data_IF_494988374193
#
_entry.id   IF_494988374193
#
_cell.length_a   1.000
_cell.length_b   1.000
_cell.length_c   1.000
_cell.angle_alpha   90.00
_cell.angle_beta   90.00
_cell.angle_gamma   90.00
#
_symmetry.space_group_name_H-M   'P 1'
#
loop_
_entity.id
_entity.type
_entity.pdbx_description
1 polymer ?
#
# COMPACT_ATOMS: atom_id res chain seq x y z
N UNK A 1 -39.10 20.93 3.35
CA UNK A 1 -38.33 20.20 4.43
C UNK A 1 -36.75 20.16 3.85
N UNK A 2 -36.04 21.03 4.58
CA UNK A 2 -34.24 20.62 4.19
C UNK A 2 -34.07 20.16 5.49
N UNK A 3 -33.18 19.50 5.69
CA UNK A 3 -32.42 18.70 6.65
C UNK A 3 -31.84 17.44 5.98
N UNK A 4 -32.24 16.46 5.49
CA UNK A 4 -31.28 15.39 4.93
C UNK A 4 -30.27 15.65 3.85
N UNK A 5 -30.02 16.74 3.36
CA UNK A 5 -28.77 16.55 2.35
C UNK A 5 -27.76 17.52 3.15
N UNK A 6 -27.39 18.18 4.48
CA UNK A 6 -26.89 18.71 5.13
C UNK A 6 -25.96 17.78 6.01
N UNK A 7 -26.50 16.17 6.29
CA UNK A 7 -26.31 14.88 7.30
C UNK A 7 -25.48 14.19 6.46
N UNK A 8 -25.90 14.12 5.24
CA UNK A 8 -25.32 13.36 4.30
C UNK A 8 -24.17 13.80 3.70
N UNK A 9 -24.22 14.80 3.26
CA UNK A 9 -22.57 15.74 2.98
C UNK A 9 -21.91 15.97 4.26
N UNK A 10 -22.46 15.98 5.27
CA UNK A 10 -21.11 16.32 6.55
C UNK A 10 -21.10 14.94 7.20
N UNK A 11 -21.43 14.05 6.75
CA UNK A 11 -20.98 12.20 6.86
C UNK A 11 -19.95 12.05 5.76
N UNK A 12 -20.43 12.20 4.34
CA UNK A 12 -19.38 11.83 3.33
C UNK A 12 -18.50 12.47 3.23
N UNK A 13 -18.29 13.89 3.55
CA UNK A 13 -16.93 14.79 3.90
C UNK A 13 -16.65 14.51 5.23
N UNK A 14 -16.93 14.15 6.27
CA UNK A 14 -15.86 13.18 7.55
C UNK A 14 -15.22 11.90 7.28
N UNK A 15 -16.08 11.17 6.89
CA UNK A 15 -15.76 9.87 5.84
C UNK A 15 -14.67 10.35 4.90
N UNK A 16 -14.96 11.33 3.98
CA UNK A 16 -13.34 11.43 3.10
C UNK A 16 -12.72 12.10 3.92
N UNK A 17 -12.25 13.35 4.80
CA UNK A 17 -11.56 13.46 5.39
C UNK A 17 -10.69 12.52 6.51
N UNK A 18 -11.73 11.33 6.77
CA UNK A 18 -11.21 10.27 7.64
C UNK A 18 -10.41 9.59 6.27
N UNK A 19 -10.64 9.68 5.62
CA UNK A 19 -9.88 8.52 4.37
C UNK A 19 -8.57 9.22 3.92
N UNK A 20 -8.83 10.55 3.48
CA UNK A 20 -7.81 11.65 3.05
C UNK A 20 -6.49 11.39 4.61
N UNK A 21 -7.35 11.54 5.63
CA UNK A 21 -6.35 11.63 6.78
C UNK A 21 -5.64 10.15 6.89
N UNK A 22 -6.38 9.36 6.91
CA UNK A 22 -6.00 7.56 7.15
C UNK A 22 -4.96 6.73 6.20
N UNK A 23 -5.12 7.96 4.86
CA UNK A 23 -4.59 7.15 3.88
C UNK A 23 -3.30 8.59 4.19
N UNK A 24 -3.05 9.59 4.39
CA UNK A 24 -2.01 10.40 4.60
C UNK A 24 -0.95 9.78 6.15
N UNK A 25 -1.61 9.14 6.96
CA UNK A 25 -1.32 8.55 8.11
C UNK A 25 -0.78 7.33 7.41
N UNK A 26 -1.48 6.28 7.32
CA UNK A 26 -0.97 5.13 5.98
C UNK A 26 0.20 5.29 5.47
N UNK A 27 0.34 6.00 4.34
CA UNK A 27 0.80 6.31 3.85
C UNK A 27 2.35 6.84 4.91
N UNK A 28 2.12 7.78 5.73
CA UNK A 28 3.06 8.16 6.99
C UNK A 28 3.44 6.54 7.52
N UNK A 29 2.49 5.75 8.23
CA UNK A 29 2.82 4.61 9.09
C UNK A 29 3.70 3.34 8.59
N UNK A 30 2.93 2.95 7.31
CA UNK A 30 3.65 2.36 6.48
C UNK A 30 5.13 2.05 6.16
N UNK A 31 5.44 4.03 6.50
CA UNK A 31 7.27 3.88 5.91
C UNK A 31 7.84 4.29 7.51
N UNK A 32 7.04 4.20 8.40
CA UNK A 32 8.02 4.91 9.59
C UNK A 32 8.50 2.98 10.35
N UNK A 33 7.80 2.12 10.37
CA UNK A 33 8.35 0.70 10.79
C UNK A 33 7.96 0.87 12.08
N UNK A 34 6.63 0.51 12.84
CA UNK A 34 6.11 -0.05 14.17
C UNK A 34 6.34 1.28 15.03
N UNK A 35 7.13 2.40 14.74
CA UNK A 35 7.61 3.53 15.87
C UNK A 35 6.06 4.34 16.26
N UNK A 36 5.39 3.84 15.69
CA UNK A 36 3.33 4.75 16.16
C UNK A 36 2.35 3.72 16.22
N UNK A 37 1.69 3.40 17.26
CA UNK A 37 0.85 2.88 17.88
C UNK A 37 0.10 2.07 17.37
N UNK A 38 -0.25 2.36 15.59
CA UNK A 38 -1.15 1.93 15.07
C UNK A 38 -0.77 1.17 13.87
N UNK A 39 -0.58 0.04 13.93
CA UNK A 39 -0.32 -0.99 12.46
C UNK A 39 -0.30 -0.78 11.16
N UNK A 40 0.37 -0.63 10.14
CA UNK A 40 -0.50 -0.50 8.71
C UNK A 40 -0.25 -2.07 8.12
N UNK A 41 -1.32 -2.39 7.55
CA UNK A 41 -1.53 -4.08 7.48
C UNK A 41 -0.39 -4.32 5.80
N UNK A 42 0.65 -4.80 5.96
CA UNK A 42 1.60 -5.30 4.13
C UNK A 42 0.39 -6.41 4.01
N UNK A 43 -0.56 -6.10 3.04
CA UNK A 43 -1.04 -7.05 2.24
C UNK A 43 -1.55 -8.40 2.78
N UNK A 44 -2.46 -8.64 3.16
CA UNK A 44 -3.22 -10.01 3.37
C UNK A 44 -4.39 -10.05 4.00
N UNK A 45 -5.05 -9.17 4.11
CA UNK A 45 -7.09 -9.80 3.96
C UNK A 45 -7.51 -10.10 3.05
N UNK A 46 -8.45 -11.03 3.31
CA UNK A 46 -9.61 -11.92 2.65
C UNK A 46 -10.43 -10.90 2.51
N UNK A 47 -10.47 -9.61 2.87
CA UNK A 47 -11.46 -8.95 2.22
C UNK A 47 -11.40 -7.64 1.36
N UNK A 48 -10.12 -7.73 0.94
CA UNK A 48 -10.15 -6.43 -0.57
C UNK A 48 -11.28 -6.32 -1.55
N UNK A 49 -11.47 -5.08 -1.82
CA UNK A 49 -12.40 -4.68 -2.59
C UNK A 49 -11.77 -4.79 -3.85
N UNK A 50 -10.74 -5.22 -4.65
CA UNK A 50 -10.22 -5.31 -5.48
C UNK A 50 -10.45 -7.06 -6.22
N UNK A 51 -10.50 -7.69 -5.74
CA UNK A 51 -10.58 -9.13 -5.88
C UNK A 51 -11.87 -9.28 -6.20
N UNK A 52 -11.48 -10.50 -7.91
CA UNK A 52 -12.83 -10.94 -7.80
C UNK A 52 -12.70 -12.63 -7.36
N UNK A 53 -13.45 -12.46 -6.72
CA UNK A 53 -14.04 -13.80 -5.75
C UNK A 53 -14.72 -14.98 -6.19
N UNK A 54 -14.15 -15.55 -8.00
CA UNK A 54 -14.71 -16.26 -8.74
C UNK A 54 -16.03 -15.54 -9.04
N UNK A 55 -16.28 -14.77 -9.11
CA UNK A 55 -17.79 -14.14 -9.35
C UNK A 55 -17.37 -13.51 -11.04
N UNK A 56 -18.48 -13.61 -11.84
CA UNK A 56 -18.39 -13.02 -12.90
C UNK A 56 -17.77 -11.34 -12.86
N UNK A 57 -18.45 -10.58 -12.27
CA UNK A 57 -18.34 -8.98 -12.04
C UNK A 57 -16.95 -8.79 -10.86
N UNK A 58 -16.09 -7.44 -10.40
CA UNK A 58 -15.33 -7.57 -9.22
C UNK A 58 -16.16 -7.36 -8.19
N UNK A 59 -17.73 -6.26 -8.10
CA UNK A 59 -18.21 -6.29 -7.03
C UNK A 59 -19.75 -6.07 -7.56
N UNK A 60 -20.63 -5.77 -6.51
CA UNK A 60 -22.34 -5.29 -7.18
C UNK A 60 -22.04 -4.02 -7.78
N UNK A 61 -21.15 -2.78 -7.48
CA UNK A 61 -21.19 -1.77 -7.98
C UNK A 61 -20.71 -2.18 -9.74
N UNK A 62 -19.89 -3.08 -9.88
CA UNK A 62 -19.27 -3.46 -11.47
C UNK A 62 -20.63 -3.98 -12.19
N UNK A 63 -21.51 -4.63 -11.73
CA UNK A 63 -22.25 -5.44 -12.04
C UNK A 63 -23.83 -4.41 -12.03
N UNK A 64 -23.63 -3.56 -11.30
CA UNK A 64 -24.62 -2.32 -11.85
C UNK A 64 -24.96 -1.53 -12.94
N UNK A 65 -23.52 -0.77 -12.83
CA UNK A 65 -22.50 -0.27 -14.37
C UNK A 65 -22.98 -1.26 -15.23
N UNK A 66 -22.24 -2.89 -15.37
CA UNK A 66 -22.41 -3.17 -16.87
C UNK A 66 -24.03 -3.75 -17.07
N UNK A 67 -24.71 -3.79 -16.37
CA UNK A 67 -26.13 -4.12 -16.95
C UNK A 67 -27.25 -3.00 -16.80
N UNK A 68 -26.32 -1.68 -16.71
CA UNK A 68 -27.25 -0.35 -16.94
C UNK A 68 -27.89 -0.52 -18.24
N UNK A 69 -28.93 -0.26 -17.95
CA UNK A 69 -29.67 -0.26 -19.59
C UNK A 69 -30.94 0.64 -19.54
N UNK A 70 -30.91 1.59 -20.37
CA UNK A 70 -32.08 2.36 -20.14
C UNK A 70 -33.70 2.27 -20.67
N UNK A 71 -34.42 2.06 -19.88
CA UNK A 71 -36.02 1.74 -19.42
C UNK A 71 -37.18 2.80 -19.22
N UNK A 72 -37.94 2.19 -18.53
CA UNK A 72 -38.57 3.71 -18.40
C UNK A 72 -37.97 4.59 -17.19
N UNK A 73 -38.33 5.86 -17.13
CA UNK A 73 -37.15 6.72 -16.10
C UNK A 73 -37.64 6.31 -15.15
N UNK A 74 -38.46 5.96 -14.46
CA UNK A 74 -38.94 5.50 -12.64
C UNK A 74 -37.62 4.17 -13.00
N UNK A 75 -37.73 3.32 -13.57
CA UNK A 75 -36.39 2.13 -13.39
C UNK A 75 -34.71 2.66 -13.97
N UNK A 76 -35.07 3.57 -15.01
CA UNK A 76 -33.52 4.26 -14.76
C UNK A 76 -33.14 4.92 -13.46
N UNK A 77 -33.68 5.53 -12.90
CA UNK A 77 -33.79 6.51 -11.83
C UNK A 77 -33.21 5.58 -10.85
N UNK A 78 -33.94 4.43 -10.51
CA UNK A 78 -33.77 3.37 -9.41
C UNK A 78 -32.34 2.67 -9.75
N UNK A 79 -31.89 2.67 -10.99
CA UNK A 79 -30.62 2.00 -11.32
C UNK A 79 -29.76 2.71 -11.07
N UNK A 80 -29.45 4.32 -11.66
CA UNK A 80 -28.64 5.21 -10.83
C UNK A 80 -28.71 5.54 -9.34
N UNK A 81 -29.54 5.56 -8.56
CA UNK A 81 -29.86 4.96 -7.36
C UNK A 81 -29.06 3.85 -6.59
N UNK A 82 -28.98 2.97 -7.43
CA UNK A 82 -28.41 1.31 -7.02
C UNK A 82 -26.77 1.49 -7.27
N UNK A 83 -26.41 2.43 -8.45
CA UNK A 83 -24.73 2.41 -8.91
C UNK A 83 -24.37 3.71 -7.84
N UNK A 84 -25.14 4.47 -7.46
CA UNK A 84 -24.55 5.96 -6.26
C UNK A 84 -24.36 5.07 -5.23
N UNK A 85 -25.24 4.41 -4.86
CA UNK A 85 -25.63 3.56 -3.67
C UNK A 85 -24.45 2.49 -3.43
N UNK A 86 -23.91 1.83 -4.14
CA UNK A 86 -22.98 0.75 -4.70
C UNK A 86 -22.09 1.32 -4.38
N UNK A 87 -21.26 2.37 -5.19
CA UNK A 87 -20.34 3.35 -5.16
C UNK A 87 -19.80 3.81 -3.72
N UNK A 88 -20.45 4.16 -3.27
CA UNK A 88 -20.47 4.67 -1.69
C UNK A 88 -20.09 3.38 -0.69
N UNK A 89 -21.35 1.84 -0.70
CA UNK A 89 -20.78 1.02 -0.10
C UNK A 89 -19.21 0.49 0.08
N UNK A 90 -18.74 0.47 -1.83
CA UNK A 90 -17.20 0.05 -1.91
C UNK A 90 -16.55 1.39 -1.16
N UNK A 91 -16.67 2.47 -0.66
CA UNK A 91 -16.00 3.49 0.16
C UNK A 91 -16.38 3.03 1.24
N UNK A 92 -17.24 2.94 1.74
CA UNK A 92 -17.80 2.89 3.54
C UNK A 92 -16.83 1.01 3.45
N UNK A 93 -16.72 0.30 2.79
CA UNK A 93 -16.04 -1.22 2.99
C UNK A 93 -14.90 -0.98 2.91
N UNK A 94 -14.14 -0.05 2.40
CA UNK A 94 -12.50 0.43 2.16
C UNK A 94 -12.58 0.85 3.54
N UNK A 95 -13.04 1.73 3.96
CA UNK A 95 -13.01 2.56 5.35
C UNK A 95 -13.62 1.67 6.53
N UNK A 96 -13.91 0.44 6.20
CA UNK A 96 -14.62 -0.45 7.78
C UNK A 96 -13.22 -0.88 8.47
N UNK A 97 -12.18 -0.85 8.64
CA UNK A 97 -11.36 -1.30 8.97
C UNK A 97 -9.87 -0.13 9.55
N UNK A 98 -10.61 1.07 9.18
CA UNK A 98 -10.07 2.16 9.89
C UNK A 98 -8.53 3.16 9.17
N UNK A 99 -8.42 2.23 7.91
CA UNK A 99 -7.07 2.46 7.07
C UNK A 99 -7.47 1.92 5.83
N UNK A 100 -7.28 3.04 5.23
CA UNK A 100 -7.72 2.72 3.47
C UNK A 100 -5.73 2.34 3.11
N UNK A 101 -6.02 1.29 2.39
CA UNK A 101 -4.51 1.18 1.31
C UNK A 101 -4.37 1.79 0.23
N UNK A 102 -3.51 2.13 -0.29
CA UNK A 102 -2.79 2.93 -1.74
C UNK A 102 -3.78 1.90 -3.01
N UNK A 103 -3.86 1.12 -2.70
CA UNK A 103 -4.39 0.12 -3.99
C UNK A 103 -6.02 0.23 -4.18
N UNK A 104 -6.69 0.11 -2.73
CA UNK A 104 -8.25 0.10 -2.64
C UNK A 104 -8.49 1.86 -3.32
N UNK A 105 -7.39 2.93 -2.89
CA UNK A 105 -7.88 4.08 -3.14
C UNK A 105 -7.68 4.16 -4.43
N UNK A 106 -6.50 3.34 -5.18
CA UNK A 106 -6.00 3.21 -7.21
C UNK A 106 -7.70 3.43 -6.95
N UNK A 107 -8.02 1.86 -6.95
CA UNK A 107 -9.31 0.88 -7.46
C UNK A 107 -10.55 1.91 -7.42
N UNK A 108 -10.82 2.96 -6.28
CA UNK A 108 -12.10 3.65 -6.11
C UNK A 108 -12.13 4.53 -6.70
N UNK A 109 -10.13 5.15 -7.34
CA UNK A 109 -10.55 6.60 -7.95
C UNK A 109 -10.83 5.88 -9.62
N UNK A 110 -10.34 5.05 -9.66
CA UNK A 110 -10.83 4.37 -11.09
C UNK A 110 -11.71 4.40 -11.40
N UNK A 111 -12.83 3.57 -10.66
CA UNK A 111 -14.09 3.51 -10.73
C UNK A 111 -15.09 4.14 -10.81
N UNK A 112 -14.67 5.19 -9.96
CA UNK A 112 -15.46 6.37 -10.10
C UNK A 112 -16.14 7.54 -11.38
N UNK A 113 -14.75 7.49 -12.52
CA UNK A 113 -15.20 7.88 -13.76
C UNK A 113 -16.13 7.42 -14.93
N UNK A 114 -16.00 5.67 -14.00
CA UNK A 114 -16.97 4.29 -14.85
C UNK A 114 -18.59 5.15 -14.31
N UNK A 115 -18.64 5.27 -13.28
CA UNK A 115 -19.91 5.62 -12.64
C UNK A 115 -20.55 7.06 -13.07
N UNK A 116 -20.08 7.81 -12.86
CA UNK A 116 -20.21 9.51 -13.21
C UNK A 116 -20.55 9.08 -14.77
N UNK A 117 -19.40 8.55 -15.53
CA UNK A 117 -20.21 8.46 -17.47
C UNK A 117 -21.56 7.37 -17.52
N UNK A 118 -21.90 6.56 -16.35
CA UNK A 118 -23.23 5.78 -16.76
C UNK A 118 -23.67 6.40 -16.13
N UNK A 119 -23.74 7.74 -15.43
CA UNK A 119 -25.10 7.98 -15.04
C UNK A 119 -25.45 9.28 -15.60
N UNK A 120 -24.31 9.96 -16.28
CA UNK A 120 -24.74 10.95 -16.88
C UNK A 120 -25.21 10.53 -18.45
N UNK A 121 -25.00 9.49 -18.70
CA UNK A 121 -25.72 9.09 -19.62
C UNK A 121 -27.12 8.63 -19.59
N UNK A 122 -27.77 8.60 -17.93
CA UNK A 122 -28.90 8.08 -17.60
C UNK A 122 -29.93 9.63 -17.16
N UNK A 123 -29.12 10.67 -16.66
CA UNK A 123 -29.24 11.51 -17.24
C UNK A 123 -29.93 12.21 -18.41
N UNK A 124 -28.66 12.00 -19.14
CA UNK A 124 -29.45 12.13 -20.40
C UNK A 124 -30.53 11.89 -21.25
N UNK A 125 -30.94 10.22 -20.77
CA UNK A 125 -31.96 9.63 -21.30
C UNK A 125 -33.05 9.68 -20.74
N UNK A 126 -33.02 10.25 -19.23
CA UNK A 126 -34.50 10.88 -18.40
C UNK A 126 -35.18 12.39 -19.10
N UNK A 127 -33.80 12.93 -19.40
CA UNK A 127 -34.17 14.16 -20.47
C UNK A 127 -34.98 13.86 -21.79
N UNK A 128 -34.56 12.82 -22.65
CA UNK A 128 -35.09 12.25 -23.46
C UNK A 128 -36.39 11.73 -23.09
N UNK A 129 -36.75 10.96 -22.14
CA UNK A 129 -37.74 10.34 -21.42
C UNK A 129 -38.87 11.23 -21.06
N UNK A 130 -38.85 12.32 -21.52
CA UNK A 130 -39.50 13.62 -20.82
C UNK A 130 -39.71 13.95 -19.16
N UNK A 131 -38.73 13.27 -18.67
CA UNK A 131 -38.44 13.03 -16.73
C UNK A 131 -37.34 14.42 -16.34
N UNK A 132 -37.68 15.29 -16.50
CA UNK A 132 -36.77 16.18 -15.85
C UNK A 132 -36.78 16.65 -15.01
N UNK A 133 -37.70 16.14 -13.91
CA UNK A 133 -36.96 15.92 -12.71
C UNK A 133 -36.39 14.84 -12.25
N UNK A 134 -36.21 13.86 -12.68
CA UNK A 134 -35.68 12.56 -12.28
C UNK A 134 -33.99 12.98 -12.95
N UNK A 135 -33.80 13.42 -13.99
CA UNK A 135 -33.12 13.72 -14.55
C UNK A 135 -32.06 14.80 -13.58
N UNK A 136 -32.83 16.39 -13.27
CA UNK A 136 -32.17 17.06 -11.98
C UNK A 136 -31.14 16.05 -10.66
N UNK A 137 -32.44 15.03 -10.20
CA UNK A 137 -31.79 14.32 -9.24
C UNK A 137 -30.60 13.43 -9.39
N UNK A 138 -30.85 12.90 -10.71
CA UNK A 138 -29.14 12.20 -10.99
C UNK A 138 -28.36 13.02 -11.09
N UNK A 139 -28.52 14.41 -11.72
CA UNK A 139 -27.13 15.40 -11.91
C UNK A 139 -27.11 15.93 -10.36
N UNK A 140 -27.21 15.12 -9.17
CA UNK A 140 -27.24 16.33 -7.68
C UNK A 140 -26.74 14.83 -7.84
N UNK A 141 -26.49 13.85 -7.94
CA UNK A 141 -26.23 12.42 -7.73
C UNK A 141 -24.31 12.08 -8.31
N UNK A 142 -24.34 12.53 -9.77
CA UNK A 142 -23.20 12.64 -9.98
C UNK A 142 -22.33 13.78 -9.62
N UNK A 143 -22.70 14.88 -9.14
CA UNK A 143 -22.07 15.97 -8.45
C UNK A 143 -21.68 15.59 -7.05
N UNK A 144 -22.33 14.34 -6.26
CA UNK A 144 -22.14 14.17 -4.94
C UNK A 144 -20.51 12.85 -5.11
N UNK A 145 -20.80 12.21 -6.46
CA UNK A 145 -19.47 11.42 -6.03
C UNK A 145 -18.62 12.22 -7.27
N UNK A 146 -18.48 13.45 -7.83
CA UNK A 146 -17.56 14.55 -7.94
C UNK A 146 -16.95 15.58 -6.97
N UNK A 147 -17.75 15.79 -6.37
CA UNK A 147 -17.36 16.67 -4.52
C UNK A 147 -16.36 15.45 -3.98
N UNK A 148 -17.10 14.14 -3.87
CA UNK A 148 -16.04 12.71 -3.21
C UNK A 148 -14.54 13.03 -3.77
N UNK A 149 -14.33 12.84 -4.92
CA UNK A 149 -12.89 12.88 -5.77
C UNK A 149 -12.63 14.33 -5.13
N UNK A 150 -13.08 15.44 -5.44
CA UNK A 150 -12.08 16.65 -5.28
C UNK A 150 -12.12 16.71 -3.56
N UNK A 151 -12.81 16.25 -2.84
CA UNK A 151 -12.49 16.41 -1.77
C UNK A 151 -11.17 15.42 -1.45
N UNK A 152 -11.30 14.04 -1.60
CA UNK A 152 -10.29 13.33 -1.81
C UNK A 152 -8.82 13.69 -2.25
N UNK A 153 -8.81 14.42 -3.40
CA UNK A 153 -7.82 15.17 -3.82
C UNK A 153 -7.34 16.04 -2.88
N UNK A 154 -8.15 17.05 -2.12
CA UNK A 154 -7.79 17.95 -1.42
C UNK A 154 -7.31 17.77 -0.27
N UNK A 155 -7.49 16.42 0.28
CA UNK A 155 -7.10 15.69 1.89
C UNK A 155 -5.93 15.27 1.28
N UNK A 156 -5.48 14.51 0.63
CA UNK A 156 -4.27 13.58 0.34
C UNK A 156 -3.56 14.31 -0.27
N UNK A 157 -2.74 14.61 0.93
CA UNK A 157 -0.92 15.03 0.62
C UNK A 157 -0.32 14.16 0.19
N UNK A 158 0.92 14.50 -0.81
CA UNK A 158 1.91 13.95 -1.19
C UNK A 158 3.05 14.61 -1.10
N UNK A 159 3.28 15.53 -0.07
CA UNK A 159 4.25 16.47 0.32
C UNK A 159 5.35 15.82 0.75
N UNK A 160 4.55 15.23 1.80
CA UNK A 160 5.47 14.60 2.64
C UNK A 160 6.05 12.91 2.59
N UNK A 161 6.15 12.46 1.15
CA UNK A 161 6.73 11.49 0.61
C UNK A 161 7.97 11.37 1.23
N UNK A 162 8.51 10.10 1.68
CA UNK A 162 10.05 9.63 2.23
C UNK A 162 10.98 10.01 1.31
N UNK A 163 12.15 10.21 1.49
CA UNK A 163 13.38 10.20 0.13
C UNK A 163 13.71 8.78 0.01
N UNK A 164 13.81 8.73 -1.28
CA UNK A 164 14.23 7.40 -2.28
C UNK A 164 15.91 7.44 -1.91
N UNK A 165 16.65 8.76 -1.61
CA UNK A 165 17.59 8.49 -1.65
C UNK A 165 18.63 7.55 -0.95
N UNK A 166 19.54 7.41 -2.08
CA UNK A 166 20.91 6.10 -1.80
C UNK A 166 21.89 6.69 -0.02
N UNK A 167 21.61 6.21 1.01
CA UNK A 167 22.64 6.39 2.06
C UNK A 167 23.65 5.56 1.89
N UNK A 168 24.29 6.50 2.34
CA UNK A 168 26.15 6.08 2.23
C UNK A 168 26.17 4.80 2.99
N UNK A 169 25.70 4.58 3.86
CA UNK A 169 25.07 3.69 5.00
C UNK A 169 25.06 2.38 5.02
N UNK A 170 23.83 2.53 3.92
CA UNK A 170 24.00 1.28 2.66
C UNK A 170 25.14 0.41 1.87
N UNK A 171 26.02 1.40 1.74
CA UNK A 171 27.18 0.58 1.01
C UNK A 171 28.11 -0.09 2.12
N UNK A 172 28.17 0.21 3.33
CA UNK A 172 29.04 -0.55 4.59
C UNK A 172 28.20 -1.32 4.75
N UNK A 173 26.83 -1.16 4.71
CA UNK A 173 25.54 -2.65 5.45
C UNK A 173 25.85 -3.75 3.74
N UNK A 174 25.72 -3.17 2.72
CA UNK A 174 26.60 -4.34 1.55
C UNK A 174 27.46 -4.88 2.16
N UNK A 175 28.95 -4.54 2.34
CA UNK A 175 30.09 -4.93 2.33
C UNK A 175 29.79 -6.34 3.89
N UNK A 176 29.36 -5.49 4.86
CA UNK A 176 29.03 -6.07 6.30
C UNK A 176 28.08 -7.54 6.27
N UNK A 177 27.52 -7.33 5.11
CA UNK A 177 26.27 -8.40 4.78
C UNK A 177 26.96 -10.06 4.83
N UNK A 178 27.92 -9.65 3.72
CA UNK A 178 29.07 -11.07 3.56
C UNK A 178 28.92 -11.21 5.23
N UNK A 179 29.76 -10.82 6.38
CA UNK A 179 29.97 -11.33 7.65
C UNK A 179 28.75 -11.04 8.96
N UNK A 180 27.52 -10.76 8.00
CA UNK A 180 26.28 -11.46 9.25
C UNK A 180 26.15 -9.86 9.97
N UNK A 181 27.55 -9.06 9.90
CA UNK A 181 27.51 -7.75 10.38
C UNK A 181 26.35 -6.35 10.32
N UNK A 182 25.56 -6.50 8.98
CA UNK A 182 25.12 -5.99 8.70
C UNK A 182 23.32 -5.71 9.32
N UNK A 183 23.55 -7.17 9.74
CA UNK A 183 21.74 -7.19 10.82
C UNK A 183 21.98 -6.64 12.09
N UNK A 184 23.40 -6.26 12.88
CA UNK A 184 23.28 -5.49 13.78
C UNK A 184 22.60 -3.76 13.37
N UNK A 185 23.47 -3.48 12.59
CA UNK A 185 22.73 -1.89 11.98
C UNK A 185 21.98 -1.65 11.56
N UNK A 186 20.88 -2.72 11.32
CA UNK A 186 19.22 -3.10 10.93
C UNK A 186 18.32 -3.43 11.83
N UNK A 187 18.45 -4.50 13.01
CA UNK A 187 17.96 -5.19 13.44
C UNK A 187 18.65 -5.32 15.01
N UNK A 188 19.22 -4.76 15.44
CA UNK A 188 20.06 -4.87 17.18
C UNK A 188 19.32 -5.81 17.88
N UNK A 189 17.98 -5.77 17.70
CA UNK A 189 17.17 -6.48 18.97
C UNK A 189 16.91 -7.73 18.88
N UNK A 190 17.36 -8.63 17.60
CA UNK A 190 16.97 -9.71 17.30
C UNK A 190 18.47 -10.58 17.42
N UNK A 191 17.98 -11.42 18.57
CA UNK A 191 18.95 -12.62 18.92
C UNK A 191 19.81 -13.24 17.53
N UNK A 192 19.31 -13.29 16.44
CA UNK A 192 19.74 -14.14 15.55
C UNK A 192 20.64 -13.05 14.72
N UNK A 193 20.43 -11.62 15.39
CA UNK A 193 21.35 -10.90 14.21
C UNK A 193 22.92 -11.41 15.11
N UNK A 194 22.33 -11.21 16.55
CA UNK A 194 23.92 -11.09 17.02
C UNK A 194 24.83 -12.55 17.14
N UNK A 195 24.05 -13.85 16.72
CA UNK A 195 24.36 -14.84 16.69
C UNK A 195 25.52 -15.21 14.94
N UNK A 196 25.19 -14.03 13.90
CA UNK A 196 25.82 -13.95 12.59
C UNK A 196 26.69 -13.06 13.20
N UNK A 197 26.60 -11.95 13.67
CA UNK A 197 28.06 -11.07 13.70
C UNK A 197 28.94 -11.64 14.87
N UNK A 198 28.72 -12.57 15.90
CA UNK A 198 29.47 -13.31 16.46
C UNK A 198 30.37 -14.76 15.53
N UNK A 199 29.71 -15.14 14.42
CA UNK A 199 30.32 -15.86 13.47
C UNK A 199 30.96 -15.55 12.79
N UNK A 200 30.57 -14.67 12.23
CA UNK A 200 31.29 -13.42 11.23
C UNK A 200 33.00 -12.69 11.50
N UNK A 201 32.41 -12.40 13.04
CA UNK A 201 33.41 -11.64 13.58
C UNK A 201 34.68 -13.02 14.08
N UNK A 202 33.94 -14.10 14.05
CA UNK A 202 35.57 -15.38 14.41
C UNK A 202 36.24 -15.65 13.66
N UNK A 203 35.61 -14.99 12.23
CA UNK A 203 36.71 -15.80 10.50
C UNK A 203 38.20 -14.94 11.12
N UNK A 204 38.42 -13.12 11.11
CA UNK A 204 39.56 -13.14 11.45
C UNK A 204 40.52 -13.77 12.61
N UNK A 205 39.80 -14.02 13.55
CA UNK A 205 40.51 -14.62 14.99
C UNK A 205 40.97 -16.22 14.40
N UNK A 206 40.16 -16.94 13.83
CA UNK A 206 40.59 -17.95 13.34
C UNK A 206 41.87 -17.97 12.39
N UNK A 207 41.53 -16.92 11.05
CA UNK A 207 42.59 -16.68 10.35
C UNK A 207 44.17 -16.52 10.86
N UNK A 208 44.03 -15.57 12.21
CA UNK A 208 45.36 -15.41 12.83
C UNK A 208 45.70 -16.22 13.62
N UNK A 209 44.82 -17.38 13.90
CA UNK A 209 44.96 -18.52 15.24
C UNK A 209 45.40 -19.41 14.52
N UNK A 210 45.07 -19.59 13.04
CA UNK A 210 45.65 -20.35 12.36
C UNK A 210 47.12 -20.29 11.53
N UNK A 211 47.40 -19.08 11.15
CA UNK A 211 48.26 -18.19 10.94
C UNK A 211 49.35 -18.41 11.72
N UNK A 212 49.34 -18.08 13.30
CA UNK A 212 50.30 -18.23 14.30
C UNK A 212 50.70 -19.57 14.97
N UNK A 213 49.93 -20.47 14.34
CA UNK A 213 50.18 -21.89 15.04
C UNK A 213 49.60 -22.49 16.78
N UNK A 214 48.43 -21.38 16.51
CA UNK A 214 48.22 -21.10 17.83
C UNK A 214 47.27 -22.42 18.53
N UNK A 215 46.57 -23.01 17.45
CA UNK A 215 45.47 -24.44 17.66
C UNK A 215 46.58 -25.75 17.91
N UNK A 216 47.28 -25.77 18.75
CA UNK A 216 48.08 -26.82 18.98
C UNK A 216 46.88 -28.03 19.05
N UNK A 217 46.79 -28.83 18.22
CA UNK A 217 45.14 -29.66 17.93
C UNK A 217 45.64 -31.02 18.85
N UNK A 218 46.58 -31.39 19.35
CA UNK A 218 47.58 -32.39 19.84
C UNK A 218 46.88 -32.72 21.01
N UNK A 219 47.22 -31.54 21.97
CA UNK A 219 46.51 -30.81 23.08
C UNK A 219 45.29 -30.82 23.84
N UNK A 220 44.28 -30.72 22.50
CA UNK A 220 42.55 -30.65 22.75
C UNK A 220 41.94 -31.92 23.09
N UNK A 221 40.95 -32.12 23.98
CA UNK A 221 40.26 -33.02 24.26
C UNK A 221 39.38 -33.10 22.98
N UNK A 222 39.12 -34.49 22.23
CA UNK A 222 38.46 -34.72 20.64
C UNK A 222 37.40 -34.03 20.52
N UNK A 223 36.38 -33.85 21.68
CA UNK A 223 35.12 -33.38 21.56
C UNK A 223 35.18 -31.61 21.44
N UNK A 224 36.47 -31.07 21.70
CA UNK A 224 36.44 -29.17 21.54
C UNK A 224 37.25 -29.57 20.02
N UNK A 225 38.29 -30.43 19.95
CA UNK A 225 38.63 -30.17 18.38
C UNK A 225 37.25 -30.20 17.45
N UNK A 226 36.33 -31.05 17.47
CA UNK A 226 35.20 -31.60 16.38
C UNK A 226 34.30 -30.01 16.74
N UNK A 227 34.12 -29.52 17.82
CA UNK A 227 33.23 -28.41 17.89
C UNK A 227 33.96 -26.91 17.34
N UNK A 228 35.42 -27.28 17.39
CA UNK A 228 36.15 -25.56 16.93
C UNK A 228 36.33 -26.18 15.47
N UNK A 229 36.54 -27.10 14.94
CA UNK A 229 36.31 -27.14 13.81
C UNK A 229 35.29 -27.08 12.78
N UNK A 230 34.21 -27.60 13.30
CA UNK A 230 33.29 -27.16 12.96
C UNK A 230 32.46 -25.62 12.81
N UNK A 231 33.12 -25.06 14.25
CA UNK A 231 32.80 -23.35 14.14
C UNK A 231 33.61 -22.84 12.82
N UNK A 232 35.19 -23.11 12.96
CA UNK A 232 35.90 -22.65 11.82
C UNK A 232 35.60 -22.94 10.34
N UNK A 233 34.90 -23.99 9.61
CA UNK A 233 34.44 -24.20 8.77
C UNK A 233 33.19 -23.70 8.57
N UNK A 234 31.98 -23.35 9.51
CA UNK A 234 31.06 -22.22 9.49
C UNK A 234 31.22 -20.65 9.13
N UNK A 235 32.72 -20.15 9.78
CA UNK A 235 33.02 -19.08 10.24
C UNK A 235 33.58 -18.78 8.29
N UNK A 236 34.37 -19.78 8.44
CA UNK A 236 34.85 -19.65 7.02
C UNK A 236 34.22 -19.77 5.45
N UNK A 237 33.21 -20.24 5.17
CA UNK A 237 32.31 -20.43 4.46
C UNK A 237 30.95 -19.22 4.72
N UNK A 238 30.88 -18.33 6.06
CA UNK A 238 29.90 -17.67 6.25
C UNK A 238 29.80 -16.19 4.89
N UNK A 239 30.90 -16.17 4.29
CA UNK A 239 30.43 -15.04 3.50
C UNK A 239 29.65 -15.72 1.98
N UNK A 240 29.85 -17.22 1.85
CA UNK A 240 29.25 -18.05 0.60
C UNK A 240 27.97 -17.95 1.17
N UNK A 241 27.63 -19.04 1.40
CA UNK A 241 26.37 -19.66 2.69
C UNK A 241 25.33 -18.67 3.14
N UNK A 242 26.16 -18.37 4.16
CA UNK A 242 25.09 -16.67 4.82
C UNK A 242 25.27 -15.59 3.91
N UNK A 243 25.99 -14.69 2.79
CA UNK A 243 26.20 -13.92 2.36
C UNK A 243 25.43 -13.50 1.03
N UNK A 244 25.80 -15.10 0.63
CA UNK A 244 25.39 -14.92 -1.02
C UNK A 244 23.61 -15.89 -1.12
N UNK A 245 23.52 -16.84 -0.29
CA UNK A 245 22.12 -17.49 -0.11
C UNK A 245 21.00 -16.87 0.81
N UNK A 246 21.77 -17.32 2.52
CA UNK A 246 20.81 -17.03 3.44
C UNK A 246 20.10 -15.44 3.31
N UNK A 247 21.20 -14.63 3.42
CA UNK A 247 20.56 -12.96 3.44
C UNK A 247 19.97 -12.71 2.87
N UNK A 248 20.38 -12.78 1.70
CA UNK A 248 19.25 -12.37 0.74
C UNK A 248 17.52 -13.00 0.22
N UNK A 249 18.00 -13.99 0.63
CA UNK A 249 16.38 -14.75 1.06
C UNK A 249 15.69 -14.09 2.39
N UNK A 250 16.22 -13.86 3.06
CA UNK A 250 15.43 -13.13 4.51
C UNK A 250 15.22 -11.85 4.50
N UNK A 251 13.89 -11.57 5.26
CA UNK A 251 13.77 -9.83 4.77
C UNK A 251 15.11 -9.15 6.07
N UNK A 252 15.79 -9.39 6.79
CA UNK A 252 16.85 -9.24 7.53
C UNK A 252 17.76 -7.69 7.06
N UNK A 253 18.52 -7.14 7.81
CA UNK A 253 19.79 -6.59 7.13
C UNK A 253 19.72 -5.84 5.91
N UNK A 254 20.97 -5.67 5.54
CA UNK A 254 21.00 -4.60 4.07
C UNK A 254 20.20 -5.39 2.98
N UNK A 255 20.14 -6.38 2.65
CA UNK A 255 19.00 -7.24 1.92
C UNK A 255 17.48 -6.91 2.26
N UNK A 256 17.38 -6.62 3.30
CA UNK A 256 15.68 -6.65 3.90
C UNK A 256 15.70 -4.61 3.66
N UNK A 257 16.84 -4.44 4.15
CA UNK A 257 16.91 -2.85 3.68
C UNK A 257 15.97 -2.86 2.29
N UNK A 258 17.03 -2.98 1.27
CA UNK A 258 17.20 -2.96 -0.02
C UNK A 258 15.91 -3.67 -0.70
N UNK A 259 15.02 -4.65 -0.04
CA UNK A 259 13.53 -4.95 -0.61
C UNK A 259 12.75 -3.84 -0.22
N UNK A 260 12.83 -3.45 1.01
CA UNK A 260 11.99 -2.46 1.69
C UNK A 260 12.04 -1.30 0.83
N UNK A 261 13.21 -0.66 0.70
CA UNK A 261 13.59 0.70 -0.54
C UNK A 261 13.02 0.45 -1.69
N UNK A 262 12.69 -0.94 -2.35
CA UNK A 262 12.51 -1.37 -3.33
C UNK A 262 10.95 -1.11 -3.31
N UNK A 263 10.14 -1.27 -2.17
CA UNK A 263 9.26 -1.55 -2.07
C UNK A 263 7.87 0.02 -1.78
N UNK A 264 9.18 0.86 -1.19
CA UNK A 264 8.95 2.10 -0.76
C UNK A 264 8.79 3.04 -2.50
N UNK A 265 10.00 3.10 -3.18
CA UNK A 265 9.84 3.06 -4.51
C UNK A 265 8.48 3.16 -5.17
N UNK A 266 8.23 2.20 -5.02
CA UNK A 266 7.18 1.86 -5.64
C UNK A 266 5.31 1.89 -5.24
N UNK A 267 5.76 2.43 -3.84
CA UNK A 267 4.69 3.21 -3.19
C UNK A 267 4.36 4.42 -3.39
N UNK A 268 5.58 5.48 -3.54
CA UNK A 268 5.97 6.84 -3.86
C UNK A 268 5.32 7.08 -5.47
N UNK A 269 5.66 6.41 -6.17
CA UNK A 269 5.25 6.18 -7.38
C UNK A 269 3.87 6.18 -7.61
N UNK A 270 2.78 4.79 -6.67
CA UNK A 270 1.89 5.02 -6.88
C UNK A 270 1.27 6.07 -6.46
N UNK A 271 1.54 6.44 -5.36
CA UNK A 271 0.79 7.76 -4.49
C UNK A 271 0.94 8.47 -5.91
N UNK A 272 1.97 9.16 -6.23
CA UNK A 272 2.46 10.26 -7.19
C UNK A 272 1.36 9.98 -7.96
N UNK A 273 1.27 8.48 -8.60
CA UNK A 273 0.07 8.65 -10.05
C UNK A 273 -1.16 8.40 -9.87
N UNK A 274 -1.26 8.17 -8.62
CA UNK A 274 -3.16 8.08 -7.82
C UNK A 274 -3.44 9.72 -7.84
N UNK A 275 -2.32 11.14 -7.10
CA UNK A 275 -2.55 12.13 -7.57
C UNK A 275 -2.87 13.00 -8.43
N UNK A 276 -1.98 12.59 -9.40
CA UNK A 276 -1.73 12.97 -10.59
C UNK A 276 -3.56 12.25 -11.33
N UNK A 277 -4.01 11.15 -10.97
CA UNK A 277 -5.19 10.82 -11.83
C UNK A 277 -6.33 11.48 -11.71
N UNK A 278 -6.02 11.51 -10.02
CA UNK A 278 -7.01 12.78 -9.52
C UNK A 278 -7.29 14.08 -9.88
N UNK A 279 -6.10 14.69 -9.83
CA UNK A 279 -6.20 16.45 -9.98
C UNK A 279 -6.37 15.93 -12.19
N UNK A 280 -6.36 15.20 -12.73
CA UNK A 280 -6.68 14.92 -14.34
C UNK A 280 -8.23 15.25 -14.18
N UNK A 281 -8.59 14.31 -13.38
CA UNK A 281 -9.96 13.92 -13.26
C UNK A 281 -10.40 14.94 -12.66
N UNK A 282 -10.48 15.58 -11.61
CA UNK A 282 -11.21 17.10 -11.11
C UNK A 282 -10.80 18.01 -11.95
N UNK A 283 -10.08 18.18 -12.48
CA UNK A 283 -9.52 19.67 -14.02
C UNK A 283 -10.74 18.92 -14.84
N UNK A 284 -11.07 17.94 -15.64
CA UNK A 284 -12.01 17.21 -16.32
C UNK A 284 -13.72 17.93 -15.87
N UNK A 285 -13.77 17.80 -14.43
CA UNK A 285 -15.52 17.88 -14.27
C UNK A 285 -15.01 19.48 -14.04
N UNK A 286 -13.94 20.69 -13.57
CA UNK A 286 -13.86 21.81 -13.52
C UNK A 286 -14.57 22.21 -15.02
N UNK A 287 -14.23 21.79 -15.75
CA UNK A 287 -14.41 22.80 -17.47
C UNK A 287 -15.46 22.00 -17.53
N UNK A 288 -15.91 20.71 -17.70
CA UNK A 288 -17.11 20.16 -17.25
C UNK A 288 -18.77 21.49 -16.61
N UNK A 289 -18.16 21.81 -15.42
CA UNK A 289 -19.52 22.76 -15.07
C UNK A 289 -18.90 24.03 -15.49
N UNK A 290 -18.04 24.32 -16.34
CA UNK A 290 -17.57 25.89 -16.98
C UNK A 290 -18.45 26.00 -18.22
N UNK A 291 -18.60 24.73 -18.88
CA UNK A 291 -19.77 24.65 -20.01
C UNK A 291 -20.92 24.50 -20.32
N UNK A 292 -21.54 24.19 -19.09
CA UNK A 292 -22.70 24.35 -18.94
C UNK A 292 -23.70 25.72 -17.77
#
# INVERSE_FOLDING_TARGET
>A
MPNNMSLAKTFTNSITREIGRNVGKSISNSFLGDSHSTPVRMTGSSNDVTRKRGRTYHNDFDKHITKFEIKTPKTTFTQVLNIHSEYFTLVDEAQSDGVIDLNELSFLVEQLPRAVKTMEKASAALRDLDAPDLAEKTDEKIIQIKEFLVTLNNSTDISGLPSTGFKLQAVFAFLLSFFGLDRIIYEPSKPVSWFFAILGCSLPIIIWSYGNGMFDYDNLRIRYQLVIGIWSLAALTLPFWYGMIVNPKRNGGYWGYRARKKYQKLHNQMAMNLKQLMITQVKLYEVEGATA
#
